data_IF_770355126743
#
_entry.id   IF_770355126743
#
_cell.length_a   1.000
_cell.length_b   1.000
_cell.length_c   1.000
_cell.angle_alpha   90.00
_cell.angle_beta   90.00
_cell.angle_gamma   90.00
#
_symmetry.space_group_name_H-M   'P 1'
#
loop_
_entity.id
_entity.type
_entity.pdbx_description
1 polymer ?
#
# COMPACT_ATOMS: atom_id res chain seq x y z
N UNK A 1 7.26 30.77 5.32
CA UNK A 1 8.78 30.92 5.85
C UNK A 1 9.25 32.47 6.20
N UNK A 2 9.87 32.79 7.58
CA UNK A 2 10.40 33.84 8.33
C UNK A 2 11.48 34.78 7.99
N UNK A 3 11.55 35.59 8.32
CA UNK A 3 13.20 36.48 7.69
C UNK A 3 14.32 35.90 8.03
N UNK A 4 14.34 35.19 9.16
CA UNK A 4 15.09 34.46 9.75
C UNK A 4 15.12 33.07 10.01
N UNK A 5 14.10 32.31 10.09
CA UNK A 5 13.59 30.67 10.44
C UNK A 5 12.47 30.35 9.62
N UNK A 6 12.05 29.27 9.61
CA UNK A 6 10.90 28.42 9.22
C UNK A 6 10.67 27.47 9.99
N UNK A 7 9.14 27.62 9.78
CA UNK A 7 8.50 26.16 10.85
C UNK A 7 8.11 25.40 10.04
N UNK A 8 7.61 24.22 9.95
CA UNK A 8 6.84 23.03 9.28
C UNK A 8 6.44 22.19 10.26
N UNK A 9 5.57 21.31 9.68
CA UNK A 9 4.60 20.29 10.56
C UNK A 9 5.29 19.10 9.89
N UNK A 10 5.86 17.95 11.03
CA UNK A 10 6.55 16.96 10.12
C UNK A 10 5.58 15.71 11.44
N UNK A 11 5.52 14.54 10.67
CA UNK A 11 4.80 13.08 10.97
C UNK A 11 5.90 12.63 12.11
N UNK A 12 5.18 12.67 13.39
CA UNK A 12 6.18 12.44 14.62
C UNK A 12 5.40 10.35 15.05
N UNK A 13 5.88 9.53 16.18
CA UNK A 13 5.42 8.31 15.87
C UNK A 13 4.27 8.45 16.56
N UNK A 14 3.35 9.22 16.85
CA UNK A 14 1.95 9.06 17.04
C UNK A 14 1.21 9.93 16.23
N UNK A 15 -0.53 9.75 15.97
CA UNK A 15 -0.90 10.60 15.08
C UNK A 15 -1.04 12.11 15.41
N UNK A 16 -0.45 12.77 16.15
CA UNK A 16 0.02 14.43 16.24
C UNK A 16 1.11 14.83 15.47
N UNK A 17 0.83 16.08 14.67
CA UNK A 17 2.11 16.05 13.92
C UNK A 17 3.15 17.30 14.57
N UNK A 18 4.26 17.03 14.47
CA UNK A 18 5.51 17.61 14.97
C UNK A 18 5.59 18.85 14.72
N UNK A 19 5.91 20.10 15.45
CA UNK A 19 5.95 21.26 14.97
C UNK A 19 7.44 21.15 14.92
N UNK A 20 8.17 21.77 14.18
CA UNK A 20 9.53 21.80 13.73
C UNK A 20 9.87 23.30 13.36
N UNK A 21 11.30 23.45 14.00
CA UNK A 21 11.46 24.67 13.80
C UNK A 21 13.27 24.70 13.22
N UNK A 22 13.12 25.32 12.38
CA UNK A 22 15.21 25.63 11.55
C UNK A 22 15.22 27.13 11.66
N UNK A 23 16.38 27.83 11.98
CA UNK A 23 16.78 29.02 11.94
C UNK A 23 17.11 29.80 13.02
N UNK A 24 17.23 31.16 13.24
CA UNK A 24 17.55 32.13 13.62
C UNK A 24 16.48 32.00 15.12
N UNK A 25 16.72 31.84 16.45
CA UNK A 25 15.50 32.01 17.31
C UNK A 25 15.62 33.23 18.06
N UNK A 26 14.75 34.39 18.04
CA UNK A 26 14.70 35.11 18.82
C UNK A 26 14.68 35.55 20.56
N UNK A 27 15.81 35.61 20.82
CA UNK A 27 16.22 35.50 22.29
C UNK A 27 14.85 36.15 22.81
N UNK A 28 14.24 35.80 24.07
CA UNK A 28 13.74 36.68 25.41
C UNK A 28 13.70 37.72 25.68
N UNK A 29 15.54 37.89 25.86
CA UNK A 29 16.65 38.45 26.18
C UNK A 29 17.41 39.68 25.31
N UNK A 30 17.47 40.60 25.42
CA UNK A 30 18.05 41.86 24.74
C UNK A 30 19.29 41.13 24.94
N UNK A 31 20.20 41.12 24.03
CA UNK A 31 21.62 40.66 23.52
C UNK A 31 22.05 39.39 24.57
N UNK A 32 21.27 38.41 23.67
CA UNK A 32 21.74 36.78 23.46
C UNK A 32 21.98 36.54 22.02
N UNK A 33 23.16 35.38 21.71
CA UNK A 33 23.66 35.49 20.73
C UNK A 33 22.21 34.90 19.89
N UNK A 34 21.77 34.76 18.90
CA UNK A 34 20.73 33.76 17.98
C UNK A 34 20.96 32.40 17.97
N UNK A 35 20.98 31.50 18.82
CA UNK A 35 20.93 29.82 18.55
C UNK A 35 20.38 29.82 17.42
N UNK A 36 21.30 29.94 16.46
CA UNK A 36 21.09 29.55 15.01
C UNK A 36 20.78 27.69 14.78
N UNK A 37 19.62 26.94 14.54
CA UNK A 37 19.59 25.92 14.52
C UNK A 37 19.95 25.62 12.60
N UNK A 38 20.79 24.71 12.74
CA UNK A 38 21.22 24.60 11.26
C UNK A 38 19.68 23.29 10.28
N UNK A 39 19.54 22.44 11.76
CA UNK A 39 18.76 21.47 11.27
C UNK A 39 17.53 21.72 12.04
N UNK A 40 15.87 20.77 11.46
CA UNK A 40 15.04 21.14 11.95
C UNK A 40 15.10 20.60 13.56
N UNK A 41 14.42 21.24 14.45
CA UNK A 41 14.42 21.00 16.20
C UNK A 41 12.71 21.27 16.02
N UNK A 42 12.34 20.00 17.00
CA UNK A 42 11.23 19.63 17.66
C UNK A 42 10.59 20.80 18.63
N UNK A 43 9.39 21.87 18.31
CA UNK A 43 8.97 22.73 19.76
C UNK A 43 7.96 21.59 20.59
N UNK A 44 8.39 21.01 21.21
CA UNK A 44 7.40 20.02 22.37
C UNK A 44 6.64 21.07 23.63
N UNK A 45 6.74 22.32 23.25
CA UNK A 45 5.65 23.09 23.91
C UNK A 45 4.55 23.25 22.98
N UNK A 46 4.75 23.34 21.63
CA UNK A 46 3.65 23.60 20.80
C UNK A 46 2.78 22.46 20.64
N UNK A 47 3.30 21.30 20.87
CA UNK A 47 2.53 20.08 20.98
C UNK A 47 1.27 19.42 21.83
N UNK A 48 1.72 19.98 22.85
CA UNK A 48 0.55 20.29 23.95
C UNK A 48 -0.66 20.87 22.70
N UNK A 49 -0.73 21.39 21.99
CA UNK A 49 -2.11 21.63 21.32
C UNK A 49 -2.28 20.90 20.45
N UNK A 50 -1.95 19.48 20.52
CA UNK A 50 -2.19 18.73 19.70
C UNK A 50 -2.91 18.50 18.27
N UNK A 51 -4.03 19.09 17.69
CA UNK A 51 -4.74 19.00 17.12
C UNK A 51 -4.43 20.58 15.91
N UNK A 52 -3.10 20.10 15.69
CA UNK A 52 -2.24 21.32 15.04
C UNK A 52 -2.82 21.53 13.53
N UNK A 53 -3.02 21.69 12.71
CA UNK A 53 -3.48 21.89 11.13
C UNK A 53 -2.84 22.55 10.85
N UNK A 54 -2.50 23.76 11.13
CA UNK A 54 -1.76 24.52 10.05
C UNK A 54 -0.31 25.51 11.19
N UNK A 55 0.94 25.82 10.29
CA UNK A 55 2.05 26.68 10.83
C UNK A 55 2.08 27.90 9.91
N UNK A 56 2.64 28.73 10.34
CA UNK A 56 3.06 30.14 9.86
C UNK A 56 4.02 30.73 10.12
N UNK A 57 4.84 31.27 9.53
CA UNK A 57 6.24 31.95 9.57
C UNK A 57 5.72 33.03 8.92
N UNK A 58 5.99 34.28 9.45
CA UNK A 58 6.15 35.73 9.18
C UNK A 58 6.57 37.11 10.00
N UNK A 59 7.98 37.53 9.17
CA UNK A 59 8.86 38.31 9.82
C UNK A 59 9.94 38.11 10.78
N UNK A 60 9.48 38.48 12.00
CA UNK A 60 9.70 37.99 13.19
C UNK A 60 8.90 36.50 14.07
N UNK A 61 7.20 36.74 13.51
CA UNK A 61 6.85 35.87 14.26
C UNK A 61 6.74 34.28 13.82
N UNK A 62 5.91 33.31 14.69
CA UNK A 62 5.48 32.54 13.97
C UNK A 62 3.68 32.60 14.46
N UNK A 63 3.31 31.19 13.86
CA UNK A 63 2.11 30.90 14.69
C UNK A 63 1.51 29.33 14.29
N UNK A 64 0.81 29.24 15.08
CA UNK A 64 0.63 27.88 14.67
C UNK A 64 -1.48 27.80 14.87
N UNK A 65 -2.43 26.92 13.98
CA UNK A 65 -3.54 27.10 14.06
C UNK A 65 -4.09 25.89 14.78
N UNK A 66 -4.10 25.55 15.99
CA UNK A 66 -4.99 24.05 16.26
C UNK A 66 -6.83 24.29 16.13
N UNK A 67 -6.76 23.02 16.02
CA UNK A 67 -8.64 22.73 16.45
C UNK A 67 -8.74 22.73 17.97
N UNK A 68 -9.25 23.69 18.53
CA UNK A 68 -10.04 24.04 20.01
C UNK A 68 -11.22 24.51 20.17
N UNK A 69 -12.69 23.82 20.44
CA UNK A 69 -12.32 22.66 20.41
C UNK A 69 -12.47 21.65 19.25
N UNK A 70 -11.81 20.80 19.46
CA UNK A 70 -12.09 19.96 18.42
C UNK A 70 -13.35 19.10 17.69
N UNK A 71 -13.66 18.78 16.29
CA UNK A 71 -14.65 18.00 16.59
C UNK A 71 -14.40 16.36 16.89
N UNK A 72 -15.15 15.57 17.28
CA UNK A 72 -14.91 14.18 17.61
C UNK A 72 -14.40 13.39 16.29
N UNK A 73 -14.79 13.82 15.68
CA UNK A 73 -14.39 12.89 14.30
C UNK A 73 -12.90 13.10 13.80
N UNK A 74 -12.17 14.28 14.45
CA UNK A 74 -10.97 14.57 14.09
C UNK A 74 -9.77 13.71 14.18
N UNK A 75 -9.69 13.14 15.99
CA UNK A 75 -8.64 11.89 16.13
C UNK A 75 -8.65 11.01 15.29
N UNK A 76 -9.96 9.73 14.59
CA UNK A 76 -9.91 9.20 13.33
C UNK A 76 -9.33 10.01 12.10
N UNK A 77 -9.62 10.93 11.79
CA UNK A 77 -8.96 11.86 10.80
C UNK A 77 -7.35 12.29 10.78
N UNK A 78 -6.98 12.50 11.97
CA UNK A 78 -5.28 12.72 11.92
C UNK A 78 -4.69 11.31 12.35
N UNK A 79 -5.39 10.26 12.55
CA UNK A 79 -5.08 8.72 12.65
C UNK A 79 -4.99 8.39 10.69
N UNK A 80 -5.69 8.57 10.89
CA UNK A 80 -6.09 8.42 8.81
C UNK A 80 -5.14 8.87 8.53
N UNK A 81 -5.01 10.14 8.38
CA UNK A 81 -3.38 10.94 7.17
C UNK A 81 -2.14 10.68 7.79
N UNK A 82 -1.75 10.00 9.56
CA UNK A 82 -0.46 9.74 9.86
C UNK A 82 -0.14 8.17 9.26
N UNK A 83 -1.28 7.40 9.44
CA UNK A 83 -1.05 6.19 8.98
C UNK A 83 -1.14 5.63 7.55
N UNK A 84 -1.54 7.16 6.71
CA UNK A 84 -1.69 7.20 5.38
C UNK A 84 -0.23 7.16 4.59
N UNK A 85 0.70 8.70 5.51
CA UNK A 85 1.50 8.85 4.97
C UNK A 85 2.86 7.67 5.54
N UNK A 86 2.88 6.89 6.56
CA UNK A 86 3.49 5.62 6.76
C UNK A 86 3.07 4.51 5.43
N UNK A 87 2.15 4.48 5.74
CA UNK A 87 1.76 3.38 4.28
C UNK A 87 2.29 3.62 2.94
N UNK A 88 2.46 5.46 2.43
CA UNK A 88 2.74 5.64 1.35
C UNK A 88 4.50 5.39 1.72
N UNK A 89 5.06 6.19 2.63
CA UNK A 89 6.32 5.75 2.57
C UNK A 89 7.06 4.58 2.46
N UNK A 90 5.78 3.66 2.84
CA UNK A 90 6.45 2.21 2.74
C UNK A 90 6.55 1.49 1.17
N UNK A 91 5.45 1.95 0.52
CA UNK A 91 5.14 1.79 -0.61
C UNK A 91 6.24 2.47 -2.30
N UNK A 92 6.97 3.86 -1.67
CA UNK A 92 8.18 4.48 -2.23
C UNK A 92 9.59 3.90 -1.47
N UNK A 93 9.67 3.40 -0.55
CA UNK A 93 10.14 2.11 0.08
C UNK A 93 10.69 1.21 -0.70
N UNK A 94 9.36 0.35 -1.02
CA UNK A 94 10.03 -0.46 -1.80
C UNK A 94 9.98 -0.15 -3.60
N UNK A 95 9.28 1.11 -4.04
CA UNK A 95 9.61 1.56 -5.35
C UNK A 95 10.62 1.52 -5.71
N UNK A 96 11.55 2.15 -4.28
CA UNK A 96 13.09 2.67 -4.66
C UNK A 96 14.15 1.29 -4.23
N UNK A 97 13.57 0.27 -3.73
CA UNK A 97 14.89 -0.65 -3.11
C UNK A 97 14.93 -1.86 -3.94
N UNK A 98 13.67 -2.17 -4.50
CA UNK A 98 12.99 -3.71 -5.24
C UNK A 98 12.31 -3.14 -6.91
N UNK A 99 11.54 -1.96 -6.91
CA UNK A 99 11.34 -2.01 -8.59
C UNK A 99 12.13 -1.33 -9.32
N UNK A 100 12.64 -0.29 -8.97
CA UNK A 100 13.06 0.70 -9.77
C UNK A 100 14.61 -0.31 -10.05
N UNK A 101 15.31 -0.61 -8.89
CA UNK A 101 16.40 -1.70 -9.29
C UNK A 101 15.85 -2.83 -9.99
N UNK A 102 15.17 -3.19 -9.84
CA UNK A 102 14.18 -4.66 -10.78
C UNK A 102 14.19 -3.88 -12.65
N UNK A 103 13.73 -2.95 -12.50
CA UNK A 103 13.45 -2.14 -13.59
C UNK A 103 14.81 -2.21 -14.88
N UNK A 104 15.95 -1.50 -14.03
CA UNK A 104 16.92 -1.24 -14.61
C UNK A 104 18.08 -2.36 -14.55
N UNK A 105 17.73 -3.56 -14.46
CA UNK A 105 18.53 -5.16 -14.55
C UNK A 105 18.68 -5.70 -15.69
N UNK A 106 19.76 -5.95 -15.79
CA UNK A 106 20.10 -6.76 -17.14
C UNK A 106 19.12 -7.87 -16.97
N UNK A 107 18.78 -8.66 -15.85
CA UNK A 107 17.45 -9.64 -16.31
C UNK A 107 16.15 -9.07 -16.43
N UNK A 108 15.46 -8.34 -15.98
CA UNK A 108 14.78 -7.52 -16.66
C UNK A 108 14.54 -7.42 -17.92
N UNK A 109 15.43 -6.32 -18.22
CA UNK A 109 15.40 -6.14 -19.64
C UNK A 109 15.92 -6.75 -20.64
N UNK A 110 16.42 -8.18 -20.62
CA UNK A 110 16.67 -9.27 -21.50
C UNK A 110 15.92 -10.45 -21.22
N UNK A 111 15.28 -10.48 -20.06
CA UNK A 111 13.54 -11.45 -20.18
C UNK A 111 12.36 -11.24 -21.42
N UNK A 112 12.60 -12.46 -21.57
CA UNK A 112 11.82 -12.67 -23.01
C UNK A 112 11.17 -13.47 -23.50
N UNK A 113 10.65 -13.82 -21.96
CA UNK A 113 9.89 -15.26 -22.13
C UNK A 113 8.54 -14.97 -21.59
N UNK A 114 7.62 -15.49 -22.40
CA UNK A 114 6.02 -15.69 -22.22
C UNK A 114 5.87 -16.42 -20.99
N UNK A 115 4.38 -16.36 -20.19
CA UNK A 115 3.88 -14.89 -19.73
C UNK A 115 4.47 -14.00 -18.56
N UNK A 116 6.06 -14.50 -18.21
CA UNK A 116 6.15 -13.90 -17.17
C UNK A 116 7.06 -12.55 -17.40
N UNK A 117 7.35 -11.73 -18.50
CA UNK A 117 7.76 -10.87 -19.17
C UNK A 117 6.63 -9.48 -18.70
N UNK A 118 5.33 -10.26 -19.68
CA UNK A 118 4.49 -9.08 -19.71
C UNK A 118 3.82 -8.91 -18.02
N UNK A 119 3.27 -10.51 -17.42
CA UNK A 119 2.76 -10.16 -16.18
C UNK A 119 3.46 -8.99 -15.54
N UNK A 120 5.50 -9.56 -15.30
CA UNK A 120 5.95 -8.49 -13.91
C UNK A 120 5.85 -7.66 -14.47
N UNK A 121 5.60 -7.02 -15.88
CA UNK A 121 5.64 -5.62 -16.75
C UNK A 121 4.22 -4.82 -16.03
N UNK A 122 2.90 -5.68 -15.96
CA UNK A 122 1.80 -5.38 -15.68
C UNK A 122 2.24 -5.00 -13.70
N UNK A 123 2.47 -5.96 -13.19
CA UNK A 123 2.44 -6.26 -11.91
C UNK A 123 3.32 -4.79 -11.38
N UNK A 124 4.32 -4.02 -12.22
CA UNK A 124 4.91 -3.17 -11.54
C UNK A 124 4.49 -1.60 -12.16
N UNK A 125 4.10 -1.61 -13.49
CA UNK A 125 3.13 -0.53 -13.72
C UNK A 125 1.58 -0.52 -12.98
N UNK A 126 1.01 -1.71 -12.66
CA UNK A 126 0.04 -1.30 -11.56
C UNK A 126 0.44 -0.89 -10.05
N UNK A 127 1.67 -1.53 -9.38
CA UNK A 127 1.73 -0.84 -8.37
C UNK A 127 2.83 0.63 -8.36
N UNK A 128 3.56 1.00 -9.37
CA UNK A 128 3.08 2.63 -9.71
C UNK A 128 2.19 3.27 -9.82
N UNK A 129 0.89 2.95 -10.23
CA UNK A 129 0.16 3.16 -10.46
C UNK A 129 -1.35 3.59 -9.14
N UNK A 130 -1.35 2.49 -8.17
CA UNK A 130 -1.32 2.38 -6.90
C UNK A 130 -0.55 3.61 -6.03
N UNK A 131 0.68 3.44 -6.30
CA UNK A 131 1.54 4.01 -5.31
C UNK A 131 1.34 5.60 -5.35
N UNK A 132 1.25 6.20 -6.77
CA UNK A 132 0.47 7.78 -7.30
C UNK A 132 -0.50 7.87 -6.71
N UNK A 133 -1.62 7.15 -6.44
CA UNK A 133 -3.10 7.51 -6.21
C UNK A 133 -3.05 7.48 -4.81
N UNK A 134 -1.95 6.80 -4.19
CA UNK A 134 -2.30 7.07 -2.82
C UNK A 134 -1.45 8.46 -2.02
N UNK A 135 -0.67 8.46 -3.05
CA UNK A 135 0.12 9.95 -2.98
C UNK A 135 -0.76 11.20 -3.04
N UNK A 136 -2.03 11.13 -3.93
CA UNK A 136 -2.56 12.35 -4.70
C UNK A 136 -3.80 12.22 -3.36
N UNK A 137 -4.09 11.10 -2.63
CA UNK A 137 -4.94 10.68 -1.54
C UNK A 137 -4.27 11.17 -0.16
N UNK A 138 -2.93 11.84 -0.41
CA UNK A 138 -2.14 12.11 1.17
C UNK A 138 -2.33 13.15 1.10
N UNK A 139 -2.13 13.80 -0.23
CA UNK A 139 -1.55 15.49 -0.29
C UNK A 139 -2.99 16.08 -0.43
N UNK A 140 -4.33 15.41 -0.49
CA UNK A 140 -5.92 16.26 -0.71
C UNK A 140 -6.04 15.76 0.74
N UNK A 141 -5.64 14.71 1.30
CA UNK A 141 -5.95 14.54 2.57
C UNK A 141 -5.73 15.86 4.20
N UNK A 142 -4.43 15.88 3.43
CA UNK A 142 -3.38 17.26 4.29
C UNK A 142 -4.31 18.28 4.40
N UNK A 143 -4.77 18.93 2.94
CA UNK A 143 -5.33 19.64 3.11
C UNK A 143 -6.55 19.85 3.29
N UNK A 144 -7.37 18.94 3.39
CA UNK A 144 -8.73 19.16 3.90
C UNK A 144 -9.00 18.98 5.47
N UNK A 145 -7.79 18.25 6.20
CA UNK A 145 -7.51 18.67 7.34
C UNK A 145 -7.10 20.10 7.73
N UNK A 146 -6.21 20.73 6.64
CA UNK A 146 -5.49 22.21 6.90
C UNK A 146 -6.41 22.90 6.76
N UNK A 147 -7.60 22.88 5.83
CA UNK A 147 -8.56 23.95 5.56
C UNK A 147 -9.97 23.68 7.02
N UNK A 148 -9.84 22.86 7.39
CA UNK A 148 -10.90 22.25 8.37
C UNK A 148 -12.25 22.06 7.57
N UNK A 149 -12.01 21.46 6.32
CA UNK A 149 -13.20 21.40 5.75
C UNK A 149 -13.76 19.81 5.54
N UNK A 150 -15.12 19.74 5.42
CA UNK A 150 -15.69 18.03 5.52
C UNK A 150 -15.03 17.10 5.04
N UNK A 151 -14.88 16.00 5.52
CA UNK A 151 -14.30 14.95 5.32
C UNK A 151 -14.85 14.12 3.62
N UNK A 152 -16.01 14.17 3.60
CA UNK A 152 -16.38 13.73 2.14
C UNK A 152 -15.99 14.20 1.17
N UNK A 153 -15.22 15.87 1.05
CA UNK A 153 -14.41 16.46 0.14
C UNK A 153 -13.55 15.62 -0.33
N UNK A 154 -12.58 15.07 0.24
CA UNK A 154 -11.41 14.00 0.19
C UNK A 154 -11.64 13.32 -0.81
N UNK A 155 -10.65 13.27 -1.37
CA UNK A 155 -10.46 12.46 -2.91
C UNK A 155 -10.83 10.61 -2.27
N UNK A 156 -10.11 10.70 -0.97
CA UNK A 156 -9.86 9.36 -0.36
C UNK A 156 -11.64 8.71 -0.68
N UNK A 157 -12.95 10.03 -0.06
CA UNK A 157 -13.84 9.34 -0.42
C UNK A 157 -15.08 9.87 -1.25
N UNK A 158 -14.57 10.99 -1.59
CA UNK A 158 -15.14 11.82 -3.05
C UNK A 158 -15.22 11.07 -4.39
N UNK A 159 -13.81 10.61 -4.35
CA UNK A 159 -13.34 10.09 -5.71
C UNK A 159 -12.74 8.26 -5.01
N UNK A 160 -13.78 7.86 -4.59
CA UNK A 160 -13.62 6.47 -3.80
C UNK A 160 -13.64 5.46 -4.51
N UNK A 161 -14.39 5.38 -5.80
CA UNK A 161 -14.89 4.08 -6.89
C UNK A 161 -12.68 4.12 -7.53
N UNK A 162 -12.41 5.32 -7.68
CA UNK A 162 -11.23 5.51 -8.46
C UNK A 162 -10.11 4.78 -7.97
N UNK A 163 -10.42 5.33 -6.36
CA UNK A 163 -9.54 4.33 -5.51
C UNK A 163 -9.60 2.91 -5.44
N UNK A 164 -10.79 2.11 -5.80
CA UNK A 164 -11.06 0.95 -5.39
C UNK A 164 -10.49 0.38 -7.00
N UNK A 165 -10.68 0.71 -7.70
CA UNK A 165 -10.45 0.82 -9.29
C UNK A 165 -8.91 0.45 -9.34
N UNK A 166 -8.03 1.31 -8.81
CA UNK A 166 -6.48 1.05 -8.48
C UNK A 166 -6.25 0.08 -7.71
N UNK A 167 -6.96 -0.37 -6.64
CA UNK A 167 -6.82 -1.80 -6.10
C UNK A 167 -6.91 -2.24 -6.92
N UNK A 168 -8.22 -2.67 -7.45
CA UNK A 168 -8.59 -3.50 -8.62
C UNK A 168 -7.78 -4.25 -9.18
N UNK A 169 -7.19 -3.16 -10.47
CA UNK A 169 -6.06 -3.67 -11.15
C UNK A 169 -5.31 -3.91 -10.65
N UNK A 170 -4.17 -3.41 -9.63
CA UNK A 170 -3.59 -4.04 -8.38
C UNK A 170 -3.78 -5.21 -8.27
N UNK A 171 -4.49 -5.50 -7.85
CA UNK A 171 -5.17 -6.89 -7.38
C UNK A 171 -5.05 -7.80 -8.45
N UNK A 172 -5.91 -7.95 -9.79
CA UNK A 172 -5.64 -8.35 -10.90
C UNK A 172 -4.02 -8.83 -11.46
N UNK A 173 -3.25 -8.14 -11.52
CA UNK A 173 -2.11 -7.88 -11.70
C UNK A 173 -1.27 -8.89 -11.25
N UNK A 174 -1.50 -8.63 -9.94
CA UNK A 174 -0.89 -9.22 -8.89
C UNK A 174 -1.36 -11.00 -9.04
N UNK A 175 -2.03 -11.23 -9.23
CA UNK A 175 -3.34 -12.63 -9.10
C UNK A 175 -2.70 -13.05 -10.38
N UNK A 176 -2.66 -12.69 -11.39
CA UNK A 176 -2.27 -13.30 -12.90
C UNK A 176 -0.58 -13.34 -12.67
N UNK A 177 0.28 -12.64 -11.85
CA UNK A 177 1.85 -12.22 -11.91
C UNK A 177 1.70 -14.55 -10.82
N UNK A 178 0.69 -14.07 -10.06
CA UNK A 178 0.77 -15.22 -9.04
C UNK A 178 0.93 -16.43 -9.34
N UNK A 179 -0.56 -16.57 -10.29
CA UNK A 179 -0.84 -17.68 -11.30
C UNK A 179 0.54 -18.74 -12.09
N UNK A 180 1.26 -17.83 -12.86
CA UNK A 180 1.90 -18.20 -13.30
C UNK A 180 3.16 -18.84 -12.81
N UNK A 181 3.57 -18.52 -11.37
CA UNK A 181 4.33 -18.84 -10.91
C UNK A 181 5.43 -18.05 -11.22
N UNK A 182 5.37 -16.51 -11.27
CA UNK A 182 6.31 -15.28 -11.86
C UNK A 182 7.20 -15.05 -10.57
N UNK A 183 6.61 -15.64 -9.42
CA UNK A 183 7.44 -14.93 -8.51
C UNK A 183 9.17 -16.27 -8.25
N UNK A 184 8.46 -17.34 -8.21
CA UNK A 184 9.68 -18.18 -8.25
C UNK A 184 10.45 -18.49 -9.09
N UNK A 185 9.96 -17.89 -10.82
CA UNK A 185 10.33 -17.81 -12.10
C UNK A 185 11.52 -16.17 -12.21
N UNK A 186 11.16 -15.36 -11.42
CA UNK A 186 11.74 -14.30 -11.20
C UNK A 186 13.11 -14.38 -10.55
N UNK A 187 13.07 -14.79 -9.61
CA UNK A 187 13.75 -15.06 -8.14
C UNK A 187 14.77 -16.35 -9.05
N UNK A 188 14.32 -17.65 -9.29
CA UNK A 188 15.14 -18.00 -9.98
C UNK A 188 16.07 -17.93 -11.16
N UNK A 189 15.46 -17.27 -11.88
CA UNK A 189 16.17 -16.72 -13.48
C UNK A 189 16.96 -15.36 -13.19
N UNK A 190 16.61 -14.58 -12.35
CA UNK A 190 17.50 -13.30 -11.95
C UNK A 190 18.19 -13.50 -10.31
N UNK A 191 18.64 -14.69 -10.08
CA UNK A 191 19.12 -15.53 -9.13
C UNK A 191 20.24 -13.84 -8.11
N UNK A 192 21.09 -13.62 -9.20
CA UNK A 192 22.09 -12.52 -8.72
C UNK A 192 21.42 -11.11 -8.20
N UNK A 193 20.73 -10.48 -9.36
CA UNK A 193 19.76 -9.27 -8.57
C UNK A 193 19.11 -10.17 -7.39
N UNK A 194 18.52 -10.86 -7.15
CA UNK A 194 17.47 -11.23 -5.70
C UNK A 194 18.70 -11.09 -5.10
N UNK A 195 19.75 -11.73 -4.93
CA UNK A 195 20.89 -12.06 -3.66
C UNK A 195 20.70 -10.61 -3.44
N UNK A 196 22.08 -9.79 -4.47
CA UNK A 196 22.19 -8.74 -4.18
C UNK A 196 20.83 -7.47 -3.01
N UNK A 197 20.13 -7.59 -3.80
CA UNK A 197 18.80 -6.64 -2.65
C UNK A 197 17.71 -7.60 -2.12
N UNK A 198 18.48 -8.61 -1.23
CA UNK A 198 17.66 -9.41 -0.30
C UNK A 198 17.62 -9.07 1.08
N UNK A 199 18.61 -8.64 1.42
CA UNK A 199 18.72 -7.95 2.85
C UNK A 199 17.49 -7.03 2.87
N UNK A 200 17.37 -5.91 1.66
CA UNK A 200 17.02 -4.49 1.72
C UNK A 200 15.42 -5.20 1.55
N UNK A 201 15.21 -6.19 1.02
CA UNK A 201 13.88 -6.75 0.21
C UNK A 201 13.10 -7.47 2.63
N UNK A 202 14.55 -8.12 2.44
CA UNK A 202 13.95 -8.36 3.88
C UNK A 202 13.81 -7.12 5.01
N UNK A 203 14.31 -6.35 5.09
CA UNK A 203 13.98 -4.85 5.96
C UNK A 203 13.22 -4.14 5.78
N UNK A 204 12.01 -4.59 4.39
CA UNK A 204 10.92 -3.91 3.98
C UNK A 204 9.57 -4.98 4.65
N UNK A 205 10.11 -6.10 4.60
CA UNK A 205 9.30 -7.28 5.61
C UNK A 205 9.05 -7.39 6.53
N UNK A 206 9.77 -6.66 7.97
CA UNK A 206 10.34 -6.98 8.95
C UNK A 206 10.74 -8.29 9.31
N UNK A 207 11.44 -8.81 8.51
CA UNK A 207 11.51 -10.65 7.98
C UNK A 207 12.90 -10.75 8.74
N UNK A 208 12.61 -11.54 10.52
CA UNK A 208 14.14 -12.21 11.10
C UNK A 208 14.83 -13.19 10.48
N UNK A 209 14.03 -14.00 9.83
CA UNK A 209 14.58 -15.34 9.23
C UNK A 209 15.08 -15.37 8.39
N UNK A 210 16.33 -15.91 8.25
CA UNK A 210 17.24 -15.96 7.14
C UNK A 210 16.71 -16.78 5.85
N UNK A 211 16.36 -17.92 6.43
CA UNK A 211 15.77 -19.13 5.76
C UNK A 211 14.58 -18.66 4.55
N UNK A 212 14.25 -17.87 4.22
CA UNK A 212 13.21 -17.21 4.06
C UNK A 212 13.20 -17.09 2.92
N UNK A 213 12.89 -17.84 1.47
CA UNK A 213 13.14 -17.68 -0.05
C UNK A 213 12.91 -16.37 -0.30
N UNK A 214 13.37 -16.18 -1.27
CA UNK A 214 13.41 -14.56 -2.01
C UNK A 214 12.09 -14.69 -2.73
N UNK A 215 11.48 -15.56 -3.43
CA UNK A 215 10.64 -15.41 -4.02
C UNK A 215 9.16 -15.48 -2.83
N UNK A 216 9.39 -15.60 -1.77
CA UNK A 216 8.55 -15.41 -0.56
C UNK A 216 8.64 -14.14 -0.39
N UNK A 217 9.75 -14.02 -0.06
CA UNK A 217 10.24 -12.24 -0.13
C UNK A 217 9.79 -11.11 -0.65
N UNK A 218 9.97 -11.37 -2.68
CA UNK A 218 9.28 -11.01 -3.26
C UNK A 218 7.67 -10.70 -3.01
N UNK A 219 6.91 -11.97 -2.88
CA UNK A 219 5.66 -12.16 -3.17
C UNK A 219 5.07 -11.42 -1.55
N UNK A 220 5.68 -11.10 -0.58
CA UNK A 220 5.35 -10.41 0.22
C UNK A 220 5.25 -8.90 0.40
N UNK A 221 6.64 -8.52 -0.18
CA UNK A 221 6.45 -7.26 -0.67
C UNK A 221 5.43 -6.29 -1.58
N UNK A 222 4.95 -7.44 -2.74
CA UNK A 222 4.19 -7.15 -3.54
C UNK A 222 2.68 -7.23 -2.75
N UNK A 223 2.32 -8.12 -1.97
CA UNK A 223 0.98 -8.31 -1.26
C UNK A 223 0.95 -7.32 -0.27
N UNK A 224 2.00 -6.62 0.26
CA UNK A 224 1.78 -5.53 1.13
C UNK A 224 0.61 -4.88 1.21
N UNK A 225 0.26 -3.64 0.04
CA UNK A 225 -0.46 -2.78 -0.24
C UNK A 225 -2.20 -3.26 0.24
N UNK A 226 -2.27 -4.47 -0.16
CA UNK A 226 -3.38 -5.03 -0.08
C UNK A 226 -4.43 -5.25 1.87
N UNK A 227 -2.90 -4.79 2.44
CA UNK A 227 -3.32 -4.87 4.19
C UNK A 227 -3.66 -3.93 4.40
N UNK A 228 -3.79 -2.93 3.42
CA UNK A 228 -4.38 -1.35 3.93
C UNK A 228 -6.09 -1.06 3.93
N UNK A 229 -6.43 -2.18 3.09
CA UNK A 229 -8.19 -2.10 3.04
C UNK A 229 -8.69 -2.56 4.66
N UNK A 230 -8.44 -3.20 5.02
CA UNK A 230 -8.27 -3.47 6.35
C UNK A 230 -8.58 -2.39 7.57
N UNK A 231 -7.74 -1.82 7.41
CA UNK A 231 -7.38 0.31 8.26
C UNK A 231 -8.34 0.96 7.57
N UNK A 232 -8.22 1.00 6.32
CA UNK A 232 -9.15 1.95 5.85
C UNK A 232 -10.87 1.51 6.26
N UNK A 233 -11.55 0.28 6.09
CA UNK A 233 -12.80 -0.21 6.80
C UNK A 233 -12.61 0.47 8.44
N UNK A 234 -11.48 -0.23 9.02
CA UNK A 234 -11.65 0.03 10.79
C UNK A 234 -11.52 1.75 10.93
N UNK A 235 -10.85 2.74 10.16
CA UNK A 235 -10.82 3.74 10.27
C UNK A 235 -12.17 4.63 10.31
N UNK A 236 -12.54 4.34 9.27
CA UNK A 236 -13.67 4.97 8.17
C UNK A 236 -15.26 4.15 9.55
N UNK A 237 -15.16 3.07 9.61
CA UNK A 237 -15.97 2.33 10.68
C UNK A 237 -16.23 3.47 12.13
N UNK A 238 -14.72 4.19 12.57
CA UNK A 238 -14.29 4.98 14.02
C UNK A 238 -15.24 6.07 13.74
N UNK A 239 -14.72 7.10 12.57
CA UNK A 239 -14.86 8.37 12.11
C UNK A 239 -16.83 8.15 11.50
N UNK A 240 -17.61 7.19 10.98
CA UNK A 240 -19.17 6.97 10.73
C UNK A 240 -19.83 7.02 12.62
N UNK A 241 -18.91 6.82 13.50
CA UNK A 241 -19.54 6.25 14.99
C UNK A 241 -19.65 7.56 15.28
N UNK A 242 -18.45 8.68 14.59
CA UNK A 242 -18.76 9.83 15.89
C UNK A 242 -18.98 11.15 15.10
N UNK A 243 -19.20 11.01 13.53
CA UNK A 243 -20.49 11.92 12.95
C UNK A 243 -21.31 11.76 13.36
N UNK A 244 -22.43 12.98 13.24
CA UNK A 244 -23.74 13.66 14.27
C UNK A 244 -24.23 13.54 13.03
N UNK A 245 -23.99 13.57 11.72
CA UNK A 245 -24.88 13.78 10.40
C UNK A 245 -25.39 12.47 10.05
N UNK A 246 -26.94 11.85 10.00
CA UNK A 246 -27.06 10.45 9.24
C UNK A 246 -26.67 10.15 8.06
N UNK A 247 -26.85 11.07 7.09
CA UNK A 247 -26.45 10.80 6.05
C UNK A 247 -25.31 10.72 5.42
N UNK A 248 -24.31 11.05 6.30
CA UNK A 248 -23.16 10.76 6.23
C UNK A 248 -22.64 9.68 6.79
N UNK A 249 -23.34 9.31 8.02
CA UNK A 249 -22.58 7.80 8.50
C UNK A 249 -23.36 7.04 7.62
N UNK A 250 -24.56 7.19 6.90
CA UNK A 250 -25.13 6.33 5.99
C UNK A 250 -24.20 6.26 4.79
N UNK A 251 -22.98 7.27 4.22
CA UNK A 251 -22.08 7.33 3.40
C UNK A 251 -21.04 6.58 3.78
N UNK A 252 -20.53 7.13 4.67
CA UNK A 252 -19.27 6.11 5.33
C UNK A 252 -19.57 4.75 5.52
N UNK A 253 -20.48 4.24 6.22
CA UNK A 253 -21.12 2.88 6.22
C UNK A 253 -20.54 2.39 4.71
N UNK A 254 -21.40 2.82 3.86
CA UNK A 254 -21.45 2.23 2.58
C UNK A 254 -20.33 1.71 2.03
N UNK A 255 -19.49 3.08 2.25
CA UNK A 255 -17.90 3.27 2.32
C UNK A 255 -16.62 1.85 2.74
N UNK A 256 -17.30 1.56 4.16
CA UNK A 256 -17.00 0.57 5.04
C UNK A 256 -17.07 -1.16 3.78
N UNK A 257 -18.34 -1.63 3.48
CA UNK A 257 -19.08 -2.19 3.33
C UNK A 257 -18.20 -2.20 1.25
N UNK A 258 -18.15 -1.49 1.28
CA UNK A 258 -17.19 -1.48 -0.81
C UNK A 258 -16.10 -2.40 0.19
N UNK A 259 -15.00 -1.44 1.00
CA UNK A 259 -13.66 -2.10 1.42
C UNK A 259 -13.65 -3.34 1.70
N UNK A 260 -14.50 -3.69 2.74
CA UNK A 260 -14.88 -4.70 3.40
C UNK A 260 -15.01 -6.06 2.20
N UNK A 261 -16.20 -6.01 1.46
CA UNK A 261 -16.47 -6.96 -0.25
C UNK A 261 -15.14 -6.66 -0.57
N UNK A 262 -14.30 -5.70 -1.20
CA UNK A 262 -12.88 -5.94 -1.64
C UNK A 262 -11.95 -6.86 -1.19
N UNK A 263 -11.85 -6.45 0.44
CA UNK A 263 -10.96 -7.50 0.72
C UNK A 263 -10.75 -8.88 0.61
N UNK A 264 -12.69 -9.20 1.00
CA UNK A 264 -12.98 -10.38 0.96
C UNK A 264 -12.48 -11.34 -0.86
N UNK A 265 -13.05 -10.00 -1.69
CA UNK A 265 -13.35 -10.52 -3.12
C UNK A 265 -11.57 -10.93 -3.40
N UNK A 266 -10.70 -9.93 -3.15
CA UNK A 266 -9.31 -10.20 -3.11
C UNK A 266 -8.54 -11.44 -2.32
N UNK A 267 -8.87 -11.60 -1.63
CA UNK A 267 -8.33 -12.41 -0.67
C UNK A 267 -8.85 -14.16 -1.33
N UNK A 268 -10.22 -14.62 -2.10
CA UNK A 268 -10.66 -15.08 -2.54
C UNK A 268 -9.59 -15.68 -3.86
N UNK A 269 -9.94 -14.22 -4.88
CA UNK A 269 -8.89 -14.25 -5.99
C UNK A 269 -7.58 -15.17 -6.13
N UNK A 270 -6.89 -14.50 -4.62
CA UNK A 270 -5.42 -14.67 -4.64
C UNK A 270 -5.33 -16.17 -4.24
N UNK A 271 -5.58 -16.33 -3.36
CA UNK A 271 -6.04 -17.82 -3.13
C UNK A 271 -6.70 -19.12 -4.35
N UNK A 272 -7.62 -18.76 -5.48
CA UNK A 272 -7.70 -19.09 -6.46
C UNK A 272 -6.31 -19.46 -7.30
N UNK A 273 -5.52 -18.49 -7.17
CA UNK A 273 -4.33 -17.98 -8.51
C UNK A 273 -3.35 -19.03 -7.86
N UNK A 274 -2.94 -18.91 -6.16
CA UNK A 274 -2.31 -19.46 -5.65
C UNK A 274 -2.32 -21.04 -6.26
N UNK A 275 -3.74 -21.32 -5.96
CA UNK A 275 -4.08 -22.76 -6.15
C UNK A 275 -3.71 -23.11 -7.76
N UNK A 276 -3.57 -22.18 -8.66
CA UNK A 276 -3.59 -22.23 -10.02
C UNK A 276 -1.97 -22.63 -9.87
N UNK A 277 -1.33 -21.67 -9.20
CA UNK A 277 -0.01 -22.11 -9.27
C UNK A 277 0.71 -22.82 -8.99
N UNK A 278 0.46 -23.59 -8.15
CA UNK A 278 0.57 -24.91 -7.45
C UNK A 278 0.16 -25.99 -8.09
N UNK A 279 -0.87 -26.19 -9.14
CA UNK A 279 -1.01 -27.22 -10.11
C UNK A 279 -0.50 -27.15 -11.14
N UNK A 280 0.04 -25.85 -11.57
CA UNK A 280 0.97 -25.70 -12.53
C UNK A 280 2.37 -26.92 -12.22
N UNK A 281 2.99 -26.67 -11.09
CA UNK A 281 4.25 -27.41 -10.52
C UNK A 281 4.18 -28.47 -10.62
N UNK A 282 2.68 -29.38 -10.11
CA UNK A 282 2.41 -30.86 -10.38
C UNK A 282 1.78 -31.39 -11.66
N UNK A 283 1.58 -30.07 -12.50
CA UNK A 283 0.72 -30.55 -13.90
C UNK A 283 2.46 -31.18 -14.85
N UNK A 284 2.09 -31.97 -15.87
CA UNK A 284 3.16 -32.35 -17.00
C UNK A 284 3.68 -31.39 -17.61
N UNK A 285 4.73 -31.04 -18.22
CA UNK A 285 4.80 -30.01 -18.48
C UNK A 285 4.99 -29.29 -19.63
N UNK A 286 4.42 -30.41 -20.90
CA UNK A 286 3.44 -29.84 -21.92
C UNK A 286 2.85 -29.44 -22.13
N UNK A 287 1.86 -29.77 -20.87
CA UNK A 287 0.19 -29.33 -20.98
C UNK A 287 0.30 -27.92 -19.91
N UNK A 288 1.37 -27.57 -18.82
CA UNK A 288 1.73 -26.29 -18.53
C UNK A 288 2.50 -25.17 -19.83
N UNK A 289 3.09 -26.13 -20.50
CA UNK A 289 3.52 -24.69 -21.95
C UNK A 289 2.31 -24.17 -22.20
N UNK A 290 1.62 -25.53 -22.80
CA UNK A 290 0.59 -25.01 -23.61
C UNK A 290 -0.72 -24.51 -23.08
N UNK A 291 -0.98 -24.45 -21.27
CA UNK A 291 -2.06 -24.27 -20.72
C UNK A 291 -1.70 -22.82 -19.76
N UNK A 292 -0.83 -23.01 -19.49
CA UNK A 292 -0.04 -21.78 -18.60
C UNK A 292 -0.61 -20.01 -19.53
N UNK A 293 -1.73 -19.12 -18.70
CA UNK A 293 -1.89 -18.09 -19.09
C UNK A 293 -2.18 -17.27 -17.99
N UNK A 294 -1.56 -15.62 -18.07
CA UNK A 294 -1.92 -14.83 -16.54
C UNK A 294 -3.21 -15.44 -15.81
N UNK A 295 -3.92 -14.85 -17.25
CA UNK A 295 -5.78 -14.81 -16.15
C UNK A 295 -5.89 -16.28 -15.98
N UNK A 296 -5.35 -16.76 -16.22
CA UNK A 296 -6.02 -18.22 -16.59
C UNK A 296 -5.81 -19.02 -14.59
N UNK A 297 -7.39 -19.53 -14.46
CA UNK A 297 -7.79 -19.86 -12.71
C UNK A 297 -8.43 -21.22 -13.04
N UNK A 298 -7.44 -22.08 -12.25
CA UNK A 298 -8.35 -23.54 -11.70
C UNK A 298 -9.60 -23.68 -10.43
N UNK A 299 -10.61 -24.10 -11.22
CA UNK A 299 -11.86 -23.34 -10.63
C UNK A 299 -11.76 -25.16 -9.87
N UNK A 300 -11.54 -26.04 -10.27
CA UNK A 300 -11.62 -27.60 -9.80
C UNK A 300 -10.78 -28.35 -10.75
N UNK A 301 -10.24 -29.96 -9.81
CA UNK A 301 -9.66 -30.77 -10.58
C UNK A 301 -10.92 -32.13 -9.71
N UNK A 302 -11.03 -33.26 -10.58
CA UNK A 302 -11.15 -34.77 -10.07
C UNK A 302 -10.68 -35.19 -9.07
N UNK A 303 -9.82 -34.85 -8.91
CA UNK A 303 -8.42 -35.25 -7.82
C UNK A 303 -9.46 -34.89 -6.39
N UNK A 304 -10.07 -33.76 -6.40
CA UNK A 304 -10.35 -33.60 -4.97
C UNK A 304 -12.41 -33.50 -5.50
N UNK A 305 -12.66 -33.17 -6.29
CA UNK A 305 -13.87 -33.63 -6.59
C UNK A 305 -14.13 -35.13 -7.68
N UNK A 306 -14.41 -36.11 -7.35
CA UNK A 306 -14.63 -37.25 -8.29
C UNK A 306 -15.52 -37.11 -8.96
N UNK A 307 -15.17 -37.38 -10.05
CA UNK A 307 -16.26 -37.77 -11.28
C UNK A 307 -16.88 -39.14 -11.37
N UNK A 308 -17.91 -39.20 -11.08
CA UNK A 308 -18.51 -40.65 -12.14
C UNK A 308 -18.67 -40.43 -13.15
N UNK A 309 -18.17 -41.69 -14.21
CA UNK A 309 -17.69 -41.96 -15.19
C UNK A 309 -18.53 -42.78 -16.14
N UNK A 310 -19.60 -43.13 -16.24
CA UNK A 310 -20.76 -44.15 -16.83
C UNK A 310 -19.62 -45.38 -17.17
N UNK A 311 -19.18 -44.62 -18.07
CA UNK A 311 -18.62 -45.93 -18.98
C UNK A 311 -16.79 -46.01 -19.59
N UNK A 312 -16.26 -45.63 -17.96
CA UNK A 312 -14.68 -45.75 -18.32
C UNK A 312 -14.14 -46.95 -17.65
N UNK A 313 -13.27 -47.39 -18.87
CA UNK A 313 -12.78 -48.80 -18.69
C UNK A 313 -12.32 -48.79 -17.34
N UNK A 314 -11.86 -49.79 -15.95
CA UNK A 314 -11.34 -49.93 -15.03
C UNK A 314 -9.57 -49.64 -14.66
N UNK A 315 -9.17 -49.18 -16.18
CA UNK A 315 -7.55 -48.80 -16.25
C UNK A 315 -7.51 -47.75 -16.36
N UNK A 316 -8.27 -46.23 -16.98
CA UNK A 316 -7.67 -45.12 -17.59
C UNK A 316 -7.84 -44.29 -16.21
N UNK A 317 -6.91 -44.06 -15.43
CA UNK A 317 -6.97 -42.61 -14.23
C UNK A 317 -6.78 -41.52 -15.40
N UNK A 318 -7.79 -40.65 -15.51
CA UNK A 318 -8.03 -39.69 -16.07
C UNK A 318 -8.31 -38.35 -15.39
N UNK A 319 -7.51 -37.26 -15.46
CA UNK A 319 -7.49 -36.08 -14.42
C UNK A 319 -8.31 -34.97 -15.22
N UNK A 320 -9.58 -34.91 -14.82
CA UNK A 320 -10.17 -33.68 -15.27
C UNK A 320 -9.96 -32.13 -14.43
N UNK A 321 -9.79 -31.19 -15.03
CA UNK A 321 -9.39 -29.61 -14.62
C UNK A 321 -10.27 -28.88 -15.44
N UNK A 322 -11.16 -28.20 -14.56
CA UNK A 322 -11.79 -27.11 -14.82
C UNK A 322 -11.26 -25.68 -14.48
N UNK A 323 -10.60 -25.27 -15.73
CA UNK A 323 -10.25 -23.29 -15.93
C UNK A 323 -12.16 -22.60 -16.05
N UNK A 324 -11.29 -21.10 -15.85
CA UNK A 324 -12.80 -20.44 -16.07
C UNK A 324 -12.28 -20.05 -17.16
#
# INVERSE_FOLDING_TARGET
AGASHSVFLGDAADMYPDVLYSGKHPSKGVYASVKKTNFPVSLAEVRQARWITKVMAGGIRCACKSLQPAPPESEPMFELAASERSFYNQLIKTSNLLLRPLQKSNFYTSMDVYPFKSSLQNLVVSFGALTKKIGEGITDLTRIIQDSAPLNHSLMLGAHSEFMETFRVYSHSFSDFLSVGGFDYCTRTGSEFFEKIQGSIRDLSDERDKSVAASSLFLRAMRYPFFRLVEYSRIITRIAALVASPEEKTQLQRLVLDWDGLKINFSSEHKMADTTRVFWETAIPKLTDALRRPERRMLRESKTYPLQMPSGGKFTSRLFVLFN
#
